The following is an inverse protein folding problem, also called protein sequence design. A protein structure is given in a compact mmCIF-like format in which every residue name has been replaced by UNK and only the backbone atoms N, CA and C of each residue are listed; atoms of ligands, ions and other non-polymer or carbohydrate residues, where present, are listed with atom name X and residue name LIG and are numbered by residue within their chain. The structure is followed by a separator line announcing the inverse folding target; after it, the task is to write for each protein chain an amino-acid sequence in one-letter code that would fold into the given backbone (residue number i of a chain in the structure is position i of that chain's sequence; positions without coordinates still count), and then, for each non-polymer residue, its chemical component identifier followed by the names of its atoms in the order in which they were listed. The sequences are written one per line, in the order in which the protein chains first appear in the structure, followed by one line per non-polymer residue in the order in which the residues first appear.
data_IF_174862217149
#
_entry.id   IF_174862217149
#
_cell.length_a   1.000
_cell.length_b   1.000
_cell.length_c   1.000
_cell.angle_alpha   90.00
_cell.angle_beta   90.00
_cell.angle_gamma   90.00
#
_symmetry.space_group_name_H-M   'P 1'
#
loop_
_entity.id
_entity.type
_entity.pdbx_description
1 polymer ?
#
# COMPACT_ATOMS: atom_id res chain seq x y z
N UNK A 1 51.49 48.92 4.19
CA UNK A 1 51.63 47.42 3.70
C UNK A 1 50.70 46.47 3.89
N UNK A 2 49.68 46.70 3.76
CA UNK A 2 48.65 45.39 3.83
C UNK A 2 48.27 44.25 3.03
N UNK A 3 48.61 43.12 3.77
CA UNK A 3 49.05 41.77 2.78
C UNK A 3 47.74 41.36 3.01
N UNK A 4 47.37 40.94 1.86
CA UNK A 4 46.11 40.29 0.89
C UNK A 4 46.43 38.93 1.91
N UNK A 5 45.42 38.65 2.69
CA UNK A 5 45.43 36.71 3.01
C UNK A 5 44.15 36.30 1.79
N UNK A 6 44.54 35.60 0.71
CA UNK A 6 43.40 34.99 0.02
C UNK A 6 43.41 33.31 0.25
N UNK A 7 41.72 33.75 1.37
CA UNK A 7 41.63 32.45 1.64
C UNK A 7 40.79 31.67 0.85
N UNK A 8 41.75 30.75 0.33
CA UNK A 8 41.70 29.44 -1.15
C UNK A 8 39.99 28.57 -0.65
N UNK A 9 39.29 28.59 -0.79
CA UNK A 9 37.95 28.09 -1.12
C UNK A 9 37.99 26.55 -1.89
N UNK A 10 38.60 25.42 -0.86
CA UNK A 10 38.37 24.37 -1.25
C UNK A 10 37.17 23.74 -1.66
N UNK A 11 36.25 24.00 -2.63
CA UNK A 11 35.01 23.05 -3.13
C UNK A 11 35.19 21.47 -2.56
N UNK A 12 34.92 21.06 -1.68
CA UNK A 12 34.90 19.95 -1.54
C UNK A 12 33.67 19.31 -2.22
N UNK A 13 33.56 18.64 -3.99
CA UNK A 13 32.39 18.41 -4.33
C UNK A 13 32.24 16.70 -3.68
N UNK A 14 31.26 16.81 -2.80
CA UNK A 14 30.06 16.15 -2.23
C UNK A 14 29.50 15.61 -3.44
N UNK A 15 29.45 14.24 -3.63
CA UNK A 15 29.07 13.39 -4.36
C UNK A 15 27.67 12.91 -3.89
N UNK A 16 26.90 14.15 -3.55
CA UNK A 16 25.40 13.49 -2.91
C UNK A 16 24.84 12.41 -3.95
N UNK A 17 24.83 11.26 -3.54
CA UNK A 17 24.08 9.83 -3.84
C UNK A 17 22.88 10.72 -3.94
N UNK A 18 21.80 11.13 -4.59
CA UNK A 18 20.29 10.67 -4.50
C UNK A 18 20.33 9.69 -4.46
N UNK A 19 19.03 9.54 -3.67
CA UNK A 19 18.63 8.04 -3.10
C UNK A 19 17.77 7.64 -4.32
N UNK A 20 17.25 6.60 -4.95
CA UNK A 20 16.28 6.38 -5.75
C UNK A 20 14.78 7.21 -5.09
N UNK A 21 14.26 7.82 -6.15
CA UNK A 21 13.46 8.75 -5.72
C UNK A 21 12.05 7.86 -5.78
N UNK A 22 11.87 7.10 -4.56
CA UNK A 22 10.90 6.35 -4.49
C UNK A 22 9.30 6.84 -4.39
N UNK A 23 9.18 7.94 -3.89
CA UNK A 23 7.75 8.55 -4.70
C UNK A 23 7.73 8.79 -6.10
N UNK A 24 7.93 7.68 -7.05
CA UNK A 24 7.60 7.29 -8.14
C UNK A 24 6.99 5.54 -8.48
N UNK A 25 7.66 5.16 -7.33
CA UNK A 25 7.01 3.44 -7.39
C UNK A 25 5.59 3.63 -6.93
N UNK A 26 4.97 2.90 -7.23
CA UNK A 26 3.63 2.78 -6.68
C UNK A 26 3.96 1.71 -5.69
N UNK A 27 2.61 2.16 -4.20
CA UNK A 27 2.40 2.00 -3.28
C UNK A 27 4.52 2.80 -2.44
N UNK A 28 5.13 3.05 -2.58
CA UNK A 28 6.42 3.48 -1.82
C UNK A 28 6.04 4.72 -0.93
N UNK A 29 4.67 5.49 -1.12
CA UNK A 29 4.48 6.37 -0.49
C UNK A 29 2.64 6.27 0.16
N UNK A 30 2.22 7.11 0.82
CA UNK A 30 0.80 7.34 1.55
C UNK A 30 0.15 7.76 0.23
N UNK A 31 0.90 8.83 -0.26
CA UNK A 31 0.06 9.53 -2.00
C UNK A 31 0.17 8.51 -3.28
N UNK A 32 0.95 7.30 -3.13
CA UNK A 32 1.23 6.12 -3.66
C UNK A 32 0.58 4.93 -3.78
N UNK A 33 0.09 4.55 -2.29
CA UNK A 33 -0.51 3.67 -2.11
C UNK A 33 -1.47 3.11 -2.68
N UNK A 34 -1.45 1.62 -3.32
CA UNK A 34 -2.05 0.56 -3.80
C UNK A 34 -3.06 0.41 -3.42
N UNK A 35 -4.47 0.08 -4.17
CA UNK A 35 -5.34 0.34 -3.82
C UNK A 35 -5.65 -1.58 -3.86
N UNK A 36 -6.43 -2.20 -3.22
CA UNK A 36 -6.23 -3.51 -2.62
C UNK A 36 -7.61 -3.68 -3.54
N UNK A 37 -7.79 -4.58 -4.64
CA UNK A 37 -8.74 -5.17 -5.48
C UNK A 37 -8.65 -6.37 -5.81
N UNK A 38 -9.83 -6.90 -5.51
CA UNK A 38 -10.40 -8.49 -6.35
C UNK A 38 -9.78 -9.68 -5.96
N UNK A 39 -8.01 -9.57 -5.76
CA UNK A 39 -7.18 -10.27 -5.23
C UNK A 39 -6.96 -10.30 -3.83
N UNK A 40 -7.09 -12.10 -3.26
CA UNK A 40 -6.85 -12.08 -1.64
C UNK A 40 -5.52 -11.86 -1.63
N UNK A 41 -4.32 -11.94 -2.65
CA UNK A 41 -3.11 -11.93 -2.34
C UNK A 41 -2.10 -10.95 -3.17
N UNK A 42 -1.57 -10.59 -2.51
CA UNK A 42 -0.51 -9.46 -3.02
C UNK A 42 1.14 -9.83 -3.28
N UNK A 43 1.84 -10.17 -4.41
CA UNK A 43 3.24 -10.17 -4.38
C UNK A 43 4.02 -9.33 -4.44
N UNK A 44 5.05 -8.39 -3.52
CA UNK A 44 5.89 -7.63 -3.57
C UNK A 44 7.48 -8.65 -3.65
N UNK A 45 7.75 -9.09 -4.39
CA UNK A 45 8.95 -9.89 -4.68
C UNK A 45 10.13 -9.61 -4.25
N UNK A 46 10.09 -7.87 -3.80
CA UNK A 46 11.88 -7.20 -3.36
C UNK A 46 10.69 -6.14 -2.51
N UNK A 47 11.49 -5.35 -1.55
CA UNK A 47 11.64 -4.26 -0.88
C UNK A 47 12.85 -3.69 -1.27
N UNK A 48 12.70 -2.19 -2.23
CA UNK A 48 13.61 -1.53 -2.44
C UNK A 48 14.02 -0.51 -1.05
N UNK A 49 15.52 -0.50 -1.25
CA UNK A 49 16.01 0.53 -0.38
C UNK A 49 15.46 2.32 -0.43
N UNK A 50 14.43 2.48 0.52
CA UNK A 50 13.87 3.77 0.23
C UNK A 50 13.70 4.75 2.09
N UNK A 51 14.33 5.78 1.79
CA UNK A 51 14.31 6.72 3.28
C UNK A 51 12.48 7.46 3.05
N UNK A 52 12.27 6.65 4.69
CA UNK A 52 10.49 6.91 4.90
C UNK A 52 10.70 8.22 5.74
N UNK A 53 9.60 9.01 6.44
CA UNK A 53 9.65 9.93 7.53
C UNK A 53 8.99 9.12 8.42
N UNK A 54 9.59 9.29 9.27
CA UNK A 54 9.56 8.62 10.93
C UNK A 54 7.42 8.70 11.14
N UNK A 55 6.69 7.88 11.47
CA UNK A 55 5.48 7.86 12.01
C UNK A 55 5.36 7.65 13.60
N UNK A 56 4.81 8.58 14.26
CA UNK A 56 4.61 9.12 15.44
C UNK A 56 3.80 7.76 16.39
N UNK A 57 4.76 7.22 16.60
CA UNK A 57 4.27 5.98 17.62
C UNK A 57 4.34 6.56 19.35
N UNK A 58 4.58 7.57 19.53
CA UNK A 58 5.11 8.14 20.55
C UNK A 58 3.98 7.80 21.77
N UNK A 59 2.66 7.45 21.61
CA UNK A 59 1.85 7.13 22.60
C UNK A 59 1.54 6.28 22.38
N UNK A 60 1.85 5.07 21.42
CA UNK A 60 1.45 3.66 21.14
C UNK A 60 2.85 2.89 21.95
N UNK A 61 4.22 2.94 21.84
CA UNK A 61 4.89 2.53 21.85
C UNK A 61 6.16 3.35 22.70
N UNK A 62 5.96 4.55 22.97
CA UNK A 62 7.00 5.56 23.44
C UNK A 62 8.25 5.85 22.42
N UNK A 63 8.00 5.59 21.53
CA UNK A 63 9.13 5.75 20.32
C UNK A 63 8.24 5.95 19.03
N UNK A 64 9.24 6.57 17.89
CA UNK A 64 8.72 6.51 16.72
C UNK A 64 8.72 5.24 15.68
N UNK A 65 8.14 4.82 14.70
CA UNK A 65 7.84 3.66 14.03
C UNK A 65 8.35 4.34 12.45
N UNK A 66 9.31 3.06 12.04
CA UNK A 66 9.84 3.41 10.69
C UNK A 66 9.07 3.48 9.50
N UNK A 67 8.53 3.96 8.65
CA UNK A 67 8.69 4.06 7.62
C UNK A 67 9.75 3.66 6.00
N UNK A 68 10.71 3.42 6.73
CA UNK A 68 11.44 3.10 5.39
C UNK A 68 10.97 1.91 4.78
N UNK A 69 11.76 1.74 3.54
CA UNK A 69 11.54 0.22 3.22
C UNK A 69 10.01 0.03 3.04
N UNK A 70 9.01 0.94 3.20
CA UNK A 70 7.43 0.93 3.32
C UNK A 70 6.83 0.77 2.42
N UNK A 71 5.96 -0.31 2.14
CA UNK A 71 4.46 -0.53 0.78
C UNK A 71 3.42 0.42 1.81
N UNK A 72 2.45 0.65 1.12
CA UNK A 72 1.57 1.03 1.53
C UNK A 72 0.38 0.70 0.50
N UNK A 73 -0.26 0.06 1.18
CA UNK A 73 -2.04 0.19 0.58
C UNK A 73 -3.55 0.61 1.30
N UNK A 74 -4.35 0.60 0.66
CA UNK A 74 -5.12 1.39 0.52
C UNK A 74 -7.26 0.67 0.12
N UNK A 75 -7.84 1.00 1.36
CA UNK A 75 -8.58 0.17 0.76
C UNK A 75 -10.06 0.69 1.34
N UNK A 76 -10.85 1.08 0.92
CA UNK A 76 -12.32 0.65 1.89
C UNK A 76 -13.35 -0.25 2.19
N UNK A 77 -14.10 -0.03 3.24
CA UNK A 77 -14.72 -1.29 3.89
C UNK A 77 -16.27 -1.07 3.44
N UNK A 78 -16.51 -1.60 2.87
CA UNK A 78 -18.52 -1.35 2.10
C UNK A 78 -19.10 -2.08 3.58
N UNK A 79 -18.37 -3.65 3.95
CA UNK A 79 -19.59 -4.04 5.48
C UNK A 79 -18.05 -4.03 6.31
N UNK A 80 -18.94 -3.50 7.41
CA UNK A 80 -18.40 -3.98 8.83
C UNK A 80 -18.08 -5.26 9.19
N UNK A 81 -17.03 -5.16 9.92
CA UNK A 81 -16.49 -6.68 10.05
C UNK A 81 -15.02 -6.61 10.84
N UNK A 82 -15.03 -8.10 10.86
CA UNK A 82 -13.34 -7.87 11.26
C UNK A 82 -12.13 -7.71 10.25
N UNK A 83 -11.05 -7.24 9.76
CA UNK A 83 -10.17 -6.81 9.45
C UNK A 83 -8.86 -8.23 9.46
N UNK A 84 -8.47 -8.67 8.82
CA UNK A 84 -7.54 -10.18 8.93
C UNK A 84 -6.70 -10.28 7.56
N UNK A 85 -5.78 -10.22 8.01
CA UNK A 85 -4.92 -10.07 7.03
C UNK A 85 -3.26 -11.09 7.45
N UNK A 86 -2.43 -11.59 6.53
CA UNK A 86 -1.30 -11.91 6.68
C UNK A 86 -0.31 -11.50 5.90
N UNK A 87 1.35 -10.93 6.57
CA UNK A 87 2.37 -10.87 5.96
C UNK A 87 2.93 -11.91 5.85
N UNK A 88 3.81 -12.50 4.81
CA UNK A 88 4.36 -13.85 4.72
C UNK A 88 5.64 -12.99 4.05
N UNK A 89 6.74 -12.79 4.98
CA UNK A 89 7.69 -12.70 4.22
C UNK A 89 8.57 -14.06 3.13
N UNK A 90 9.06 -13.78 2.29
CA UNK A 90 9.54 -14.12 1.46
C UNK A 90 11.26 -15.05 2.02
N UNK A 91 11.43 -14.26 2.82
CA UNK A 91 12.69 -14.74 3.82
C UNK A 91 12.10 -14.67 5.13
N UNK A 92 11.80 -16.15 5.84
CA UNK A 92 11.07 -15.96 7.22
C UNK A 92 11.67 -15.37 8.12
N UNK A 93 13.25 -15.16 8.25
CA UNK A 93 14.33 -14.54 9.39
C UNK A 93 13.88 -12.90 8.76
N UNK A 94 12.58 -12.05 7.84
CA UNK A 94 13.10 -10.54 7.83
C UNK A 94 12.46 -10.58 8.57
N UNK A 95 12.39 -9.60 9.25
CA UNK A 95 11.93 -8.48 10.09
C UNK A 95 10.71 -7.15 9.33
N UNK A 96 9.56 -7.61 9.37
CA UNK A 96 8.03 -7.39 8.55
C UNK A 96 7.19 -6.48 9.97
N UNK A 97 7.38 -4.95 10.10
CA UNK A 97 6.40 -4.40 10.94
C UNK A 97 5.14 -3.85 9.60
N UNK A 98 4.11 -3.27 10.16
CA UNK A 98 3.15 -2.79 9.74
C UNK A 98 1.65 -2.45 10.86
N UNK A 99 1.48 -1.28 10.33
CA UNK A 99 0.76 -0.36 10.75
C UNK A 99 -0.90 -0.11 10.32
N UNK A 100 -1.77 0.03 10.59
CA UNK A 100 -3.27 -0.05 9.92
C UNK A 100 -3.34 1.34 10.47
N UNK A 101 -3.90 2.18 9.53
CA UNK A 101 -5.07 3.70 10.04
C UNK A 101 -6.33 3.57 9.14
N UNK A 102 -6.77 4.39 10.37
CA UNK A 102 -8.18 4.90 9.95
C UNK A 102 -8.28 6.30 9.06
N UNK A 103 -8.12 6.63 8.09
CA UNK A 103 -7.59 7.21 6.97
C UNK A 103 -9.27 8.25 6.67
N UNK A 104 -10.17 7.85 7.35
CA UNK A 104 -11.38 8.07 6.84
C UNK A 104 -11.55 9.86 7.06
N UNK A 105 -12.26 10.77 5.89
CA UNK A 105 -11.97 11.91 5.92
C UNK A 105 -10.78 12.85 5.94
N UNK A 106 -9.76 11.87 5.67
CA UNK A 106 -8.30 12.93 5.91
C UNK A 106 -8.11 12.80 4.24
N UNK A 107 -8.24 14.43 3.97
CA UNK A 107 -7.79 14.76 2.56
C UNK A 107 -5.84 14.87 2.62
N UNK A 108 -4.74 15.37 3.79
CA UNK A 108 -3.82 15.39 3.31
C UNK A 108 -3.07 13.89 4.17
N UNK A 109 -2.67 12.74 3.53
CA UNK A 109 -2.74 11.61 3.83
C UNK A 109 -1.14 12.04 4.31
N UNK A 110 -0.54 12.52 4.78
CA UNK A 110 0.71 12.80 5.72
C UNK A 110 0.46 13.29 6.85
N UNK A 111 -0.66 13.21 7.35
CA UNK A 111 -1.31 13.15 8.65
C UNK A 111 -0.77 11.97 9.12
N UNK A 112 -0.75 10.59 8.57
CA UNK A 112 -0.37 9.54 8.99
C UNK A 112 0.97 9.49 9.35
N UNK A 113 1.95 10.46 9.57
CA UNK A 113 3.35 10.63 10.29
C UNK A 113 3.19 11.19 11.88
N UNK A 114 1.66 11.84 11.37
CA UNK A 114 2.20 13.22 13.08
C UNK A 114 0.86 12.71 13.62
N UNK A 115 -0.45 11.85 13.32
CA UNK A 115 -1.40 12.19 13.72
C UNK A 115 -1.87 11.14 14.58
N UNK A 116 -1.45 10.34 15.59
CA UNK A 116 -1.58 9.56 16.16
C UNK A 116 -2.61 8.68 16.64
N UNK A 117 -4.14 9.67 16.24
CA UNK A 117 -5.54 8.69 16.45
C UNK A 117 -5.65 8.40 15.20
N UNK A 118 -5.20 8.18 14.03
CA UNK A 118 -5.36 7.58 12.83
C UNK A 118 -4.84 5.87 13.43
N UNK A 119 -4.32 5.41 13.92
CA UNK A 119 -3.61 4.51 14.01
C UNK A 119 -4.91 3.34 14.34
N UNK A 120 -5.26 2.90 13.93
CA UNK A 120 -6.10 1.27 14.60
C UNK A 120 -5.10 0.31 15.09
N UNK A 121 -4.55 -0.49 14.43
CA UNK A 121 -3.31 -1.36 15.26
C UNK A 121 -1.92 -0.91 14.56
N UNK A 122 -0.93 -1.73 15.66
CA UNK A 122 0.40 -1.45 15.20
C UNK A 122 1.50 -2.61 15.71
N UNK A 123 2.07 -3.49 14.47
CA UNK A 123 3.10 -4.41 15.13
C UNK A 123 3.91 -4.74 14.44
N UNK A 124 4.98 -4.19 15.45
CA UNK A 124 6.38 -4.17 15.36
C UNK A 124 7.48 -5.57 15.74
N UNK A 125 6.94 -6.04 15.39
CA UNK A 125 7.29 -7.46 16.02
C UNK A 125 8.42 -8.02 16.09
N UNK A 126 9.71 -7.75 16.17
CA UNK A 126 11.26 -7.98 15.49
C UNK A 126 11.71 -9.82 15.90
N UNK A 127 10.93 -10.20 17.40
CA UNK A 127 11.39 -11.53 17.57
C UNK A 127 10.35 -12.42 18.27
N UNK A 128 10.10 -13.22 17.58
CA UNK A 128 10.22 -14.27 16.67
C UNK A 128 9.79 -13.65 15.58
N UNK A 129 10.52 -13.65 14.44
CA UNK A 129 10.66 -13.69 13.27
C UNK A 129 9.72 -14.68 12.34
N UNK A 130 8.85 -13.99 11.22
CA UNK A 130 7.79 -15.11 10.60
C UNK A 130 6.84 -14.64 9.91
N UNK A 131 5.64 -14.95 9.74
CA UNK A 131 4.57 -14.32 9.25
C UNK A 131 3.70 -13.66 10.92
N UNK A 132 3.42 -12.40 10.16
CA UNK A 132 3.21 -11.56 11.15
C UNK A 132 1.47 -11.00 10.50
N UNK A 133 0.54 -10.13 11.72
CA UNK A 133 -0.96 -9.73 10.76
C UNK A 133 -1.47 -9.72 11.80
N UNK A 134 -3.10 -9.05 11.53
CA UNK A 134 -4.50 -9.82 12.29
C UNK A 134 -4.90 -10.80 11.97
N UNK A 135 -4.54 -11.63 13.08
CA UNK A 135 -5.40 -13.26 12.70
C UNK A 135 -6.24 -13.55 13.89
N UNK A 136 -7.34 -14.72 14.24
CA UNK A 136 -7.73 -15.02 15.18
C UNK A 136 -6.92 -15.23 16.24
N UNK A 137 -5.56 -15.93 16.05
CA UNK A 137 -4.43 -15.96 16.93
C UNK A 137 -4.17 -14.93 17.77
N UNK A 138 -4.16 -13.48 17.28
CA UNK A 138 -3.68 -12.57 17.75
C UNK A 138 -4.69 -11.82 19.33
N UNK A 139 -4.61 -11.35 20.32
CA UNK A 139 -5.26 -10.68 21.09
C UNK A 139 -5.06 -8.92 21.03
N UNK A 140 -4.15 -8.70 21.43
CA UNK A 140 -3.27 -7.37 21.52
C UNK A 140 -3.79 -6.19 19.85
N UNK A 141 -4.03 -4.77 19.96
CA UNK A 141 -4.17 -4.40 18.86
C UNK A 141 -2.53 -3.45 18.64
N UNK A 142 -1.35 -3.20 19.88
CA UNK A 142 -0.48 -2.78 19.67
C UNK A 142 0.67 -3.34 20.08
N UNK A 143 1.81 -4.39 19.18
CA UNK A 143 3.40 -5.12 19.90
C UNK A 143 4.15 -3.82 19.92
N UNK A 144 4.98 -3.39 20.86
CA UNK A 144 6.18 -2.72 20.71
C UNK A 144 7.60 -2.97 20.17
N UNK A 145 7.93 -3.62 19.34
CA UNK A 145 9.14 -4.00 19.27
C UNK A 145 9.87 -5.10 19.49
N UNK A 146 11.13 -5.41 19.06
CA UNK A 146 11.31 -6.78 19.88
C UNK A 146 10.98 -8.06 19.73
N UNK A 147 10.95 -8.14 21.36
CA UNK A 147 10.31 -9.65 21.74
C UNK A 147 9.10 -9.93 21.92
N UNK A 148 7.89 -10.07 20.79
CA UNK A 148 6.42 -9.95 20.97
C UNK A 148 5.90 -10.83 20.32
N UNK A 149 4.53 -10.54 20.26
CA UNK A 149 3.37 -11.53 19.34
C UNK A 149 3.57 -11.40 18.04
N UNK A 150 3.56 -12.07 17.41
CA UNK A 150 3.60 -12.24 15.10
C UNK A 150 2.21 -11.54 15.25
N UNK A 151 1.00 -12.12 16.24
CA UNK A 151 -0.04 -11.41 15.65
C UNK A 151 -0.81 -10.32 16.21
N UNK A 152 -1.65 -9.53 15.64
CA UNK A 152 -2.60 -8.80 16.88
C UNK A 152 -3.74 -9.22 16.34
N UNK A 153 -4.74 -9.14 17.31
CA UNK A 153 -6.25 -9.19 17.06
C UNK A 153 -7.03 -8.43 15.61
N UNK A 154 -8.16 -9.00 15.15
CA UNK A 154 -8.05 -8.31 13.83
C UNK A 154 -8.88 -7.58 14.40
N UNK A 155 -8.56 -6.43 13.66
CA UNK A 155 -9.02 -4.67 13.57
C UNK A 155 -10.54 -4.63 13.64
N UNK A 156 -11.38 -4.03 14.36
CA UNK A 156 -12.94 -3.68 13.74
C UNK A 156 -12.68 -2.82 12.75
N UNK A 157 -13.70 -3.01 11.79
CA UNK A 157 -13.44 -1.97 10.46
C UNK A 157 -14.97 -1.37 10.26
N UNK A 158 -15.12 -0.16 10.10
CA UNK A 158 -16.78 0.26 10.12
C UNK A 158 -17.37 0.69 8.32
N UNK A 159 -18.58 0.03 8.20
CA UNK A 159 -18.70 0.61 6.66
C UNK A 159 -18.46 1.93 6.50
N UNK A 160 -18.15 2.14 5.58
CA UNK A 160 -17.86 3.56 4.52
C UNK A 160 -16.50 4.21 5.10
N UNK A 161 -15.53 3.96 5.93
CA UNK A 161 -14.63 4.08 6.28
C UNK A 161 -13.11 3.65 4.95
N UNK A 162 -12.27 4.46 5.20
CA UNK A 162 -11.20 4.29 3.92
C UNK A 162 -9.88 4.19 5.90
N UNK A 163 -9.93 2.88 4.82
CA UNK A 163 -8.13 2.65 5.73
C UNK A 163 -6.81 2.86 4.62
N UNK A 164 -5.51 2.49 5.57
CA UNK A 164 -4.54 2.08 4.93
C UNK A 164 -3.71 1.37 5.67
N UNK A 165 -3.06 0.42 5.07
CA UNK A 165 -2.00 -0.44 5.78
C UNK A 165 -0.54 -0.03 5.34
N UNK A 166 0.28 -0.39 6.21
CA UNK A 166 1.90 0.61 5.81
C UNK A 166 2.36 -1.27 6.37
N UNK A 167 3.78 -1.37 5.35
CA UNK A 167 4.24 -3.04 6.01
C UNK A 167 5.34 -2.20 5.25
N UNK A 168 6.25 -2.52 6.35
CA UNK A 168 7.71 -1.91 6.06
C UNK A 168 9.02 -3.00 6.73
N UNK A 169 9.76 -3.08 5.88
CA UNK A 169 10.79 -4.17 6.53
C UNK A 169 12.07 -3.27 7.06
N UNK A 170 12.49 -4.26 8.07
CA UNK A 170 13.21 -3.43 9.43
C UNK A 170 14.80 -3.84 8.81
N UNK A 171 14.40 -5.73 9.01
CA UNK A 171 15.93 -5.93 8.45
C UNK A 171 16.19 -6.16 7.34
N UNK A 172 17.95 -5.80 6.99
CA UNK A 172 18.49 -5.31 6.01
C UNK A 172 18.48 -6.46 4.95
N UNK A 173 17.41 -6.76 4.34
CA UNK A 173 17.18 -7.69 3.20
C UNK A 173 16.65 -7.36 1.63
N UNK A 174 17.27 -7.76 0.26
CA UNK A 174 16.07 -7.28 -0.72
C UNK A 174 15.12 -8.20 -0.61
N UNK A 175 14.52 -9.39 -0.08
CA UNK A 175 13.47 -9.80 -0.35
C UNK A 175 12.34 -9.41 0.45
N UNK A 176 11.17 -9.40 -0.38
CA UNK A 176 9.76 -8.88 -0.53
C UNK A 176 8.61 -10.02 -0.01
N UNK A 177 7.77 -9.73 0.60
CA UNK A 177 6.92 -10.74 1.21
C UNK A 177 5.44 -10.86 0.25
N UNK A 178 4.84 -11.60 0.79
CA UNK A 178 3.27 -11.82 0.38
C UNK A 178 2.28 -11.13 1.49
N UNK A 179 1.54 -10.52 0.92
CA UNK A 179 0.07 -10.03 1.87
C UNK A 179 -1.27 -10.49 1.10
N UNK A 180 -1.85 -11.12 2.22
CA UNK A 180 -3.08 -11.89 2.15
C UNK A 180 -4.27 -11.37 2.79
N UNK A 181 -5.30 -10.83 2.30
CA UNK A 181 -6.34 -10.81 2.85
C UNK A 181 -7.11 -11.54 3.13
N UNK A 182 -7.88 -11.94 4.52
CA UNK A 182 -8.51 -13.34 4.67
C UNK A 182 -8.72 -13.38 6.12
N UNK A 183 -9.97 -14.44 6.65
CA UNK A 183 -10.30 -14.41 8.03
C UNK A 183 -10.80 -13.58 9.01
N UNK A 184 -10.94 -12.90 7.97
CA UNK A 184 -11.72 -11.56 8.84
C UNK A 184 -13.13 -11.59 7.96
N UNK A 185 -14.02 -10.63 8.82
CA UNK A 185 -15.50 -10.56 8.32
C UNK A 185 -16.04 -9.40 7.71
N UNK A 186 -15.01 -8.26 6.96
CA UNK A 186 -15.59 -7.25 6.54
C UNK A 186 -14.80 -7.34 5.58
N UNK A 187 -16.04 -6.33 4.37
CA UNK A 187 -15.91 -6.83 3.15
C UNK A 187 -15.21 -5.38 2.55
N UNK A 188 -13.92 -5.33 2.60
CA UNK A 188 -12.46 -4.30 1.82
C UNK A 188 -12.52 -4.41 0.38
N UNK A 189 -13.33 -5.31 -0.77
CA UNK A 189 -13.51 -5.20 -1.84
C UNK A 189 -14.89 -4.31 -2.43
N UNK A 190 -14.56 -3.65 -3.49
CA UNK A 190 -16.25 -3.40 -3.90
C UNK A 190 -17.07 -4.31 -4.41
N UNK A 191 -18.07 -4.55 -3.72
CA UNK A 191 -19.02 -5.81 -3.77
C UNK A 191 -19.51 -5.76 -5.35
N UNK A 192 -19.99 -4.57 -6.05
CA UNK A 192 -20.08 -3.88 -7.24
C UNK A 192 -19.91 -4.51 -8.13
N UNK A 193 -20.82 -5.29 -9.31
CA UNK A 193 -19.91 -5.45 -10.53
C UNK A 193 -19.18 -4.37 -11.30
N UNK A 194 -18.21 -4.40 -12.15
CA UNK A 194 -17.74 -3.69 -13.09
C UNK A 194 -18.85 -3.50 -14.18
N UNK A 195 -19.27 -2.14 -14.21
CA UNK A 195 -20.59 -2.21 -15.47
C UNK A 195 -20.05 -0.98 -17.07
N UNK A 196 -20.36 -1.60 -18.07
CA UNK A 196 -19.61 -0.44 -19.09
C UNK A 196 -20.33 0.73 -19.08
N UNK A 197 -20.26 2.29 -18.26
CA UNK A 197 -20.36 3.07 -17.90
C UNK A 197 -20.74 4.15 -19.50
N UNK A 198 -19.54 3.80 -20.61
CA UNK A 198 -19.41 4.25 -21.42
C UNK A 198 -18.57 3.98 -22.89
N UNK A 199 -18.85 4.08 -23.65
CA UNK A 199 -18.66 4.15 -25.33
C UNK A 199 -18.11 4.99 -26.57
N UNK A 200 -17.14 5.36 -26.50
CA UNK A 200 -17.09 6.20 -27.57
C UNK A 200 -15.64 5.82 -28.49
N UNK A 201 -15.79 6.60 -29.60
CA UNK A 201 -14.62 6.79 -30.65
C UNK A 201 -13.55 6.98 -30.28
N UNK A 202 -12.85 6.29 -30.29
CA UNK A 202 -10.58 7.17 -30.24
C UNK A 202 -10.69 8.29 -31.01
N UNK A 203 -11.11 9.65 -30.40
CA UNK A 203 -11.25 10.65 -31.54
C UNK A 203 -11.63 11.02 -32.79
N UNK A 204 -11.33 10.79 -33.92
CA UNK A 204 -11.63 10.66 -35.70
C UNK A 204 -11.22 9.31 -36.26
N UNK A 205 -11.16 8.46 -34.76
CA UNK A 205 -10.89 6.92 -35.89
C UNK A 205 -12.19 6.32 -35.52
N UNK A 206 -12.54 6.01 -36.33
CA UNK A 206 -14.02 4.54 -36.26
C UNK A 206 -13.40 3.59 -36.06
N UNK A 207 -12.40 3.26 -35.85
CA UNK A 207 -12.14 1.35 -36.15
C UNK A 207 -11.90 1.47 -35.01
N UNK A 208 -11.46 1.86 -33.71
CA UNK A 208 -11.30 2.07 -32.70
C UNK A 208 -12.07 2.66 -31.53
N UNK A 209 -12.83 1.64 -30.61
CA UNK A 209 -13.77 1.60 -29.47
C UNK A 209 -13.41 1.93 -28.22
N UNK A 210 -13.31 3.07 -27.61
CA UNK A 210 -13.07 3.38 -26.12
C UNK A 210 -14.12 2.61 -25.52
N UNK A 211 -13.93 2.05 -24.43
CA UNK A 211 -14.85 1.18 -23.38
C UNK A 211 -14.27 1.94 -22.28
N UNK A 212 -15.41 2.71 -21.57
CA UNK A 212 -14.64 2.69 -19.84
C UNK A 212 -15.47 2.12 -19.24
N UNK A 213 -15.20 1.80 -17.85
CA UNK A 213 -16.07 0.97 -16.89
C UNK A 213 -16.40 2.01 -15.84
N UNK A 214 -17.39 1.02 -15.00
CA UNK A 214 -18.00 2.05 -13.59
C UNK A 214 -16.58 2.39 -12.63
N UNK A 215 -15.97 1.48 -12.70
CA UNK A 215 -14.76 1.33 -12.01
C UNK A 215 -13.44 0.40 -12.46
N UNK A 216 -12.02 1.06 -11.67
CA UNK A 216 -11.49 -0.18 -12.72
C UNK A 216 -11.32 -1.65 -12.40
N UNK A 217 -10.88 -1.93 -13.69
CA UNK A 217 -10.75 -3.75 -13.49
C UNK A 217 -9.39 -4.40 -13.69
N UNK A 218 -9.60 -5.74 -13.44
CA UNK A 218 -8.02 -6.50 -13.74
C UNK A 218 -7.31 -6.29 -14.90
N UNK A 219 -6.95 -5.52 -15.44
CA UNK A 219 -6.28 -5.98 -16.90
C UNK A 219 -6.45 -7.12 -17.33
N UNK A 220 -6.00 -7.93 -16.54
CA UNK A 220 -6.02 -9.63 -17.52
C UNK A 220 -6.94 -10.18 -17.60
N UNK A 221 -8.21 -9.27 -16.98
CA UNK A 221 -9.61 -10.37 -16.96
C UNK A 221 -10.37 -9.93 -18.26
N UNK A 222 -9.31 -9.44 -19.07
CA UNK A 222 -9.96 -9.34 -20.77
C UNK A 222 -8.90 -9.96 -21.26
N UNK A 223 -9.95 -10.71 -22.64
CA UNK A 223 -8.69 -11.24 -23.07
C UNK A 223 -8.22 -10.07 -24.13
N UNK A 224 -6.78 -10.74 -24.59
CA UNK A 224 -5.96 -9.52 -25.59
C UNK A 224 -7.09 -9.76 -27.60
N UNK A 225 -7.96 -10.67 -27.36
CA UNK A 225 -8.80 -10.35 -28.71
C UNK A 225 -10.35 -10.01 -28.54
N UNK A 226 -10.51 -9.64 -27.03
CA UNK A 226 -11.68 -8.60 -27.26
C UNK A 226 -13.03 -10.04 -26.77
N UNK A 227 -12.54 -11.05 -26.38
CA UNK A 227 -14.34 -11.89 -26.52
C UNK A 227 -14.94 -11.95 -26.22
N UNK A 228 -14.84 -10.95 -24.75
CA UNK A 228 -16.00 -10.98 -23.84
C UNK A 228 -17.00 -9.47 -23.82
N UNK A 229 -16.54 -8.74 -25.27
CA UNK A 229 -17.35 -7.83 -25.72
C UNK A 229 -18.08 -8.61 -27.21
N UNK A 230 -18.86 -7.99 -27.34
CA UNK A 230 -20.08 -8.12 -28.80
C UNK A 230 -20.69 -6.80 -29.41
N UNK A 231 -21.14 -6.13 -30.16
CA UNK A 231 -21.76 -4.91 -31.21
C UNK A 231 -22.88 -5.34 -31.55
N UNK A 232 -24.37 -5.08 -30.86
CA UNK A 232 -25.20 -5.32 -31.34
C UNK A 232 -26.18 -4.09 -31.63
N UNK A 233 -27.11 -4.15 -33.34
CA UNK A 233 -26.54 -5.17 -34.28
C UNK A 233 -25.59 -4.59 -34.82
N UNK A 234 -24.56 -5.91 -34.89
CA UNK A 234 -23.72 -5.68 -35.58
C UNK A 234 -24.13 -5.32 -36.91
N UNK A 235 -23.37 -4.86 -37.61
CA UNK A 235 -23.78 -3.58 -38.88
C UNK A 235 -24.28 -5.11 -39.66
N UNK A 236 -25.63 -5.07 -40.36
CA UNK A 236 -25.95 -6.01 -41.58
C UNK A 236 -25.27 -5.12 -42.56
N UNK A 237 -24.14 -5.69 -43.40
CA UNK A 237 -23.57 -5.29 -44.25
C UNK A 237 -25.01 -5.58 -45.63
N UNK A 238 -25.50 -3.98 -45.75
CA UNK A 238 -26.31 -3.59 -46.48
C UNK A 238 -25.45 -2.75 -47.60
N UNK A 239 -25.16 -3.59 -48.38
CA UNK A 239 -24.83 -2.59 -49.56
C UNK A 239 -23.91 -1.70 -50.22
#
# INVERSE_FOLDING_TARGET
MRSLLLIFLLLATFIVKAQPQCSTIPGMTPQTAIAVCGTTSFNQNSVSTCLGPDISGIGACGSNNSSENAFWYKFHCYQAGTLGFLVTPKNLSDDYDWEVFDVTGILNLNQVYTDERLMVSLNLCGSPNGVTGCSPLGTDSINCGGATFLYNRMATLQTGHDYMLMVNRWSNSPFGYTLDFGGGTAVITDPNVPVISSVTTVGCNTSLLKVTFSKDIVCSSVSGDGSEFSITPGRSCCK
#
